data_IF_354138290660
#
_entry.id   IF_354138290660
#
_cell.length_a   1.000
_cell.length_b   1.000
_cell.length_c   1.000
_cell.angle_alpha   90.00
_cell.angle_beta   90.00
_cell.angle_gamma   90.00
#
_symmetry.space_group_name_H-M   'P 1'
#
loop_
_entity.id
_entity.type
_entity.pdbx_description
1 polymer ?
#
# COMPACT_ATOMS: atom_id res chain seq x y z
N UNK A 1 123.95 0.54 -1.87
CA UNK A 1 122.68 -0.74 -2.40
C UNK A 1 121.66 -0.87 -1.46
N UNK A 2 121.44 0.21 -0.14
CA UNK A 2 120.52 -0.42 0.64
C UNK A 2 119.16 0.71 0.61
N UNK A 3 119.64 1.79 -0.14
CA UNK A 3 118.75 3.29 -0.89
C UNK A 3 117.32 2.58 -2.02
N UNK A 4 118.63 1.53 -2.74
CA UNK A 4 117.19 0.91 -3.65
C UNK A 4 116.19 -0.03 -3.80
N UNK A 5 116.99 -0.71 -2.45
CA UNK A 5 115.56 -1.32 -1.80
C UNK A 5 114.90 -1.43 -1.22
N UNK A 6 114.84 0.05 -0.34
CA UNK A 6 114.01 1.00 0.26
C UNK A 6 113.06 1.16 -0.69
N UNK A 7 113.46 2.27 -2.18
CA UNK A 7 112.26 2.65 -2.98
C UNK A 7 111.72 1.55 -3.07
N UNK A 8 112.24 0.56 -3.84
CA UNK A 8 111.73 -0.74 -4.34
C UNK A 8 110.00 -1.09 -3.43
N UNK A 9 110.50 -1.30 -2.23
CA UNK A 9 109.65 -1.86 -1.26
C UNK A 9 108.37 -0.76 -0.98
N UNK A 10 108.75 0.30 -1.12
CA UNK A 10 107.84 1.71 -0.95
C UNK A 10 106.90 1.98 -2.14
N UNK A 11 107.35 1.86 -3.41
CA UNK A 11 106.76 1.57 -4.44
C UNK A 11 106.07 0.63 -4.82
N UNK A 12 106.47 -0.50 -4.04
CA UNK A 12 105.58 -1.90 -4.30
C UNK A 12 104.40 -1.76 -3.08
N UNK A 13 104.89 -1.07 -2.01
CA UNK A 13 103.38 -0.92 -1.27
C UNK A 13 102.37 0.30 -1.48
N UNK A 14 103.46 1.15 -2.54
CA UNK A 14 102.23 2.03 -2.81
C UNK A 14 101.29 1.78 -4.08
N UNK A 15 101.81 0.87 -4.73
CA UNK A 15 101.34 -0.14 -5.71
C UNK A 15 100.01 -0.91 -5.07
N UNK A 16 100.69 -1.45 -4.21
CA UNK A 16 99.39 -2.23 -3.91
C UNK A 16 98.59 -1.62 -2.65
N UNK A 17 98.50 -0.70 -2.16
CA UNK A 17 97.59 0.21 -1.65
C UNK A 17 96.57 0.91 -2.96
N UNK A 18 97.17 1.17 -4.24
CA UNK A 18 95.95 1.78 -5.50
C UNK A 18 95.46 0.75 -5.88
N UNK A 19 95.66 -0.27 -5.60
CA UNK A 19 94.28 -1.98 -5.94
C UNK A 19 92.49 -1.62 -5.53
N UNK A 20 92.82 -0.58 -5.00
CA UNK A 20 91.35 0.12 -4.85
C UNK A 20 90.72 0.60 -5.57
N UNK A 21 91.41 1.32 -6.75
CA UNK A 21 90.34 1.58 -7.34
C UNK A 21 89.67 0.48 -8.54
N UNK A 22 90.17 -0.30 -8.46
CA UNK A 22 89.72 -1.67 -9.46
C UNK A 22 88.37 -2.48 -9.01
N UNK A 23 88.01 -1.92 -7.64
CA UNK A 23 86.76 -2.02 -7.47
C UNK A 23 85.70 -0.98 -7.86
N UNK A 24 85.85 -0.59 -8.87
CA UNK A 24 84.89 0.42 -9.48
C UNK A 24 84.03 -0.69 -9.84
N UNK A 25 82.75 -0.87 -8.75
CA UNK A 25 82.01 -1.89 -8.67
C UNK A 25 80.52 -1.20 -9.39
N UNK A 26 80.44 -1.59 -10.69
CA UNK A 26 79.08 -1.08 -11.66
C UNK A 26 78.38 -1.70 -11.31
N UNK A 27 77.27 -0.73 -10.05
CA UNK A 27 76.16 -1.13 -9.82
C UNK A 27 74.76 -0.67 -11.22
N UNK A 28 74.12 -1.30 -11.20
CA UNK A 28 73.34 -1.14 -12.56
C UNK A 28 71.64 -1.54 -12.18
N UNK A 29 71.09 -0.10 -10.93
CA UNK A 29 69.64 -0.17 -10.48
C UNK A 29 68.88 -0.23 -11.45
N UNK A 30 67.89 -1.28 -11.53
CA UNK A 30 66.35 -1.08 -12.79
C UNK A 30 65.51 -1.02 -11.69
N UNK A 31 64.72 0.57 -12.21
CA UNK A 31 63.68 0.24 -11.43
C UNK A 31 62.63 0.26 -12.35
N UNK A 32 62.04 -1.13 -12.34
CA UNK A 32 60.46 -1.47 -12.65
C UNK A 32 59.79 -0.80 -12.06
N UNK A 33 59.08 0.21 -12.38
CA UNK A 33 58.18 1.10 -11.95
C UNK A 33 56.27 0.12 -12.36
N UNK A 34 56.39 -0.64 -11.65
CA UNK A 34 55.23 -1.77 -11.48
C UNK A 34 54.04 -0.42 -11.15
N UNK A 35 52.85 0.21 -11.95
CA UNK A 35 51.76 1.05 -11.45
C UNK A 35 51.02 0.44 -10.13
N UNK A 36 50.94 0.62 -9.22
CA UNK A 36 50.03 0.69 -8.63
C UNK A 36 48.38 0.36 -8.83
N UNK A 37 47.65 -0.87 -8.31
CA UNK A 37 46.57 -0.94 -8.67
C UNK A 37 45.39 0.05 -8.16
N UNK A 38 44.94 0.72 -9.44
CA UNK A 38 44.34 1.95 -9.02
C UNK A 38 42.68 1.40 -9.06
N UNK A 39 42.49 1.40 -8.00
CA UNK A 39 40.76 1.15 -7.68
C UNK A 39 39.73 1.95 -8.29
N UNK A 40 39.21 2.55 -8.84
CA UNK A 40 38.26 3.54 -9.29
C UNK A 40 36.71 3.03 -8.72
N UNK A 41 36.52 3.55 -7.94
CA UNK A 41 34.99 3.55 -7.36
C UNK A 41 34.03 3.70 -8.28
N UNK A 42 33.35 2.82 -9.35
CA UNK A 42 31.99 3.32 -10.08
C UNK A 42 31.14 4.74 -9.46
N UNK A 43 30.97 5.50 -10.61
CA UNK A 43 30.16 6.76 -10.21
C UNK A 43 28.94 6.57 -9.98
N UNK A 44 28.63 7.56 -8.78
CA UNK A 44 26.81 6.98 -8.47
C UNK A 44 26.01 7.09 -9.90
N UNK A 45 25.32 6.50 -9.82
CA UNK A 45 23.94 6.47 -10.98
C UNK A 45 22.96 6.93 -10.12
N UNK A 46 22.41 8.31 -10.70
CA UNK A 46 21.48 8.73 -10.21
C UNK A 46 19.97 8.55 -11.07
N UNK A 47 19.05 7.44 -10.59
CA UNK A 47 17.91 7.50 -11.16
C UNK A 47 16.77 8.75 -11.18
N UNK A 48 16.14 9.10 -12.28
CA UNK A 48 15.11 9.84 -11.89
C UNK A 48 14.00 9.54 -10.79
N UNK A 49 13.46 10.71 -10.59
CA UNK A 49 12.58 10.50 -9.88
C UNK A 49 11.33 9.58 -10.46
N UNK A 50 10.67 8.87 -9.93
CA UNK A 50 9.07 8.00 -10.32
C UNK A 50 8.32 9.34 -10.70
N UNK A 51 7.61 9.56 -11.90
CA UNK A 51 6.16 10.33 -11.98
C UNK A 51 5.64 10.85 -10.73
N UNK A 52 4.96 11.74 -10.84
CA UNK A 52 3.76 11.83 -10.22
C UNK A 52 2.83 11.30 -9.82
N UNK A 53 1.99 10.63 -8.93
CA UNK A 53 1.03 9.75 -8.42
C UNK A 53 -0.07 11.08 -8.68
N UNK A 54 -0.78 11.25 -9.83
CA UNK A 54 -2.32 11.94 -9.77
C UNK A 54 -3.70 11.03 -8.92
N UNK A 55 -3.84 11.41 -7.77
CA UNK A 55 -4.78 10.72 -7.44
C UNK A 55 -6.14 11.24 -7.58
N UNK A 56 -7.17 10.75 -8.66
CA UNK A 56 -8.34 11.50 -9.26
C UNK A 56 -9.37 11.41 -7.42
N UNK A 57 -10.02 12.12 -7.01
CA UNK A 57 -11.78 11.97 -5.86
C UNK A 57 -11.69 10.92 -6.30
N UNK A 58 -12.63 10.30 -5.36
CA UNK A 58 -13.36 9.40 -5.74
C UNK A 58 -14.64 10.00 -5.38
N UNK A 59 -15.75 9.50 -6.76
CA UNK A 59 -17.31 10.30 -6.78
C UNK A 59 -18.00 9.75 -5.59
N UNK A 60 -18.39 11.23 -5.38
CA UNK A 60 -19.24 11.49 -4.10
C UNK A 60 -20.81 11.21 -4.74
N UNK A 61 -21.23 10.04 -4.63
CA UNK A 61 -23.09 9.84 -4.43
C UNK A 61 -23.72 10.87 -3.80
N UNK A 62 -24.15 12.21 -4.27
CA UNK A 62 -25.12 12.73 -2.83
C UNK A 62 -26.36 11.62 -3.44
N UNK A 63 -27.11 11.58 -2.13
CA UNK A 63 -28.65 11.29 -2.65
C UNK A 63 -29.56 12.28 -3.20
N UNK A 64 -30.47 11.81 -4.24
CA UNK A 64 -31.48 13.04 -4.69
C UNK A 64 -31.96 14.19 -3.39
N UNK A 65 -32.38 15.02 -3.95
CA UNK A 65 -32.91 15.76 -2.50
C UNK A 65 -34.71 15.29 -2.65
N UNK A 66 -34.71 14.89 -1.33
CA UNK A 66 -36.30 14.62 -1.46
C UNK A 66 -37.42 15.87 -1.04
N UNK A 67 -37.70 16.33 -2.18
CA UNK A 67 -38.89 17.41 -2.00
C UNK A 67 -39.88 17.31 -1.76
N UNK A 68 -40.03 17.49 -0.44
CA UNK A 68 -41.52 17.52 0.35
C UNK A 68 -41.68 16.09 0.89
N UNK A 69 -43.01 16.43 2.09
CA UNK A 69 -43.35 15.24 2.56
C UNK A 69 -43.85 13.91 1.96
N UNK A 70 -43.93 12.98 2.42
CA UNK A 70 -44.74 11.62 1.69
C UNK A 70 -45.75 12.10 2.12
N UNK A 71 -47.25 11.95 1.43
CA UNK A 71 -48.24 11.87 1.91
C UNK A 71 -48.82 10.95 2.79
N UNK A 72 -48.85 11.06 3.69
CA UNK A 72 -49.70 10.35 4.92
C UNK A 72 -51.25 10.20 4.53
N UNK A 73 -51.36 8.75 4.37
CA UNK A 73 -52.64 7.66 4.50
C UNK A 73 -53.05 7.08 5.09
N UNK A 74 -53.76 7.53 6.49
CA UNK A 74 -54.12 6.95 7.32
C UNK A 74 -55.35 5.77 6.91
N UNK A 75 -54.97 4.75 7.51
CA UNK A 75 -56.17 3.39 7.48
C UNK A 75 -57.37 4.43 8.40
N UNK A 76 -58.59 4.41 8.02
CA UNK A 76 -59.95 4.37 8.88
C UNK A 76 -60.65 5.72 7.58
N UNK A 77 -61.40 5.98 8.58
CA UNK A 77 -62.66 6.46 8.11
C UNK A 77 -62.21 7.90 7.81
N UNK A 78 -62.48 8.63 6.24
CA UNK A 78 -62.16 9.85 5.77
C UNK A 78 -63.67 10.48 4.69
N UNK A 79 -64.57 10.78 6.06
CA UNK A 79 -65.98 11.27 5.61
C UNK A 79 -66.64 9.83 5.27
N UNK A 80 -67.44 9.67 4.56
CA UNK A 80 -68.37 8.78 4.15
C UNK A 80 -67.81 7.29 3.71
N UNK A 81 -65.93 7.37 3.55
CA UNK A 81 -65.16 6.39 3.18
C UNK A 81 -64.42 5.50 4.09
N UNK A 82 -64.23 4.24 4.15
CA UNK A 82 -63.64 3.87 5.14
C UNK A 82 -62.11 3.35 4.03
N UNK A 83 -60.84 3.51 4.52
CA UNK A 83 -59.83 3.15 3.67
C UNK A 83 -58.69 1.79 4.31
N UNK A 84 -59.42 0.84 3.91
CA UNK A 84 -58.25 -0.39 4.26
C UNK A 84 -56.60 -0.90 4.23
N UNK A 85 -56.14 0.27 3.80
CA UNK A 85 -55.09 0.19 2.96
C UNK A 85 -54.40 -0.01 1.90
N UNK A 86 -55.90 -0.67 1.06
CA UNK A 86 -55.51 -0.83 -0.51
C UNK A 86 -56.72 -0.59 -1.28
N UNK A 87 -58.20 -0.33 -0.73
CA UNK A 87 -59.20 0.33 -1.25
C UNK A 87 -59.53 1.22 -0.65
N UNK A 88 -61.17 1.91 -1.02
CA UNK A 88 -62.00 2.95 -0.08
C UNK A 88 -63.07 1.54 0.04
N UNK A 89 -63.67 2.08 0.74
CA UNK A 89 -65.16 1.32 1.41
C UNK A 89 -65.88 2.45 1.42
N UNK A 90 -67.15 2.62 0.24
CA UNK A 90 -68.34 3.44 0.70
C UNK A 90 -69.00 2.71 2.08
N UNK A 91 -69.66 3.92 3.36
CA UNK A 91 -70.58 3.74 4.38
C UNK A 91 -71.20 2.46 3.89
N UNK A 92 -72.31 2.52 2.94
CA UNK A 92 -73.06 1.28 2.94
C UNK A 92 -72.45 0.20 2.82
N UNK A 93 -71.75 0.10 1.94
CA UNK A 93 -70.96 -1.20 1.56
C UNK A 93 -70.14 -1.78 2.46
N UNK A 94 -69.73 -0.62 3.98
CA UNK A 94 -68.96 -1.27 5.12
C UNK A 94 -69.70 -2.12 5.77
N UNK A 95 -71.19 -1.25 5.98
CA UNK A 95 -72.20 -1.68 7.23
C UNK A 95 -72.83 -3.03 6.51
N UNK A 96 -72.92 -3.16 5.19
CA UNK A 96 -73.61 -4.41 4.09
C UNK A 96 -72.35 -5.72 4.44
N UNK A 97 -71.19 -5.10 4.48
CA UNK A 97 -69.84 -6.24 3.87
C UNK A 97 -70.23 -6.85 5.57
N UNK A 98 -69.73 -5.92 6.42
CA UNK A 98 -70.01 -6.39 8.28
C UNK A 98 -70.84 -7.08 8.67
N UNK A 99 -72.04 -6.32 8.26
CA UNK A 99 -73.88 -7.36 8.85
C UNK A 99 -73.36 -8.51 8.26
N UNK A 100 -72.88 -9.06 7.52
CA UNK A 100 -73.02 -10.56 6.76
C UNK A 100 -71.83 -11.17 7.56
N UNK A 101 -71.15 -10.80 8.12
CA UNK A 101 -70.14 -11.59 9.34
C UNK A 101 -71.13 -11.93 10.85
N UNK A 102 -71.95 -11.35 11.57
CA UNK A 102 -72.89 -11.30 12.08
C UNK A 102 -73.47 -12.71 11.49
N UNK A 103 -74.10 -12.28 11.17
CA UNK A 103 -75.37 -13.28 10.31
C UNK A 103 -75.24 -14.62 10.53
N UNK A 104 -73.61 -14.95 9.81
CA UNK A 104 -73.48 -16.46 9.81
C UNK A 104 -72.66 -17.22 10.77
N UNK A 105 -72.86 -16.59 12.25
CA UNK A 105 -72.21 -17.31 13.42
C UNK A 105 -73.45 -17.62 14.02
N UNK A 106 -74.88 -17.46 13.63
CA UNK A 106 -75.86 -17.92 14.53
C UNK A 106 -76.85 -18.82 14.22
N UNK A 107 -76.69 -19.45 13.56
CA UNK A 107 -77.79 -20.77 13.00
C UNK A 107 -77.69 -21.93 14.04
N UNK A 108 -76.62 -21.94 14.72
CA UNK A 108 -75.95 -23.15 15.16
C UNK A 108 -76.16 -23.56 16.71
N UNK A 109 -76.80 -22.84 17.18
CA UNK A 109 -77.01 -22.71 19.05
C UNK A 109 -78.81 -23.13 18.81
N UNK A 110 -79.38 -23.78 18.80
CA UNK A 110 -80.83 -23.41 18.85
C UNK A 110 -81.40 -24.51 18.69
N UNK A 111 -81.25 -25.90 19.23
CA UNK A 111 -81.92 -26.92 19.31
C UNK A 111 -81.43 -28.02 20.85
N UNK A 112 -82.03 -27.78 22.09
CA UNK A 112 -82.32 -28.80 22.75
C UNK A 112 -83.39 -28.64 23.22
N UNK A 113 -84.55 -29.40 23.25
CA UNK A 113 -85.58 -29.17 23.67
C UNK A 113 -86.19 -29.55 25.11
N UNK A 114 -87.03 -28.97 25.45
CA UNK A 114 -88.26 -29.92 26.70
C UNK A 114 -88.02 -30.15 28.05
N UNK A 115 -88.08 -28.97 29.02
CA UNK A 115 -88.79 -29.20 30.25
C UNK A 115 -90.46 -30.03 30.17
N UNK A 116 -90.04 -31.23 30.77
CA UNK A 116 -91.11 -32.32 30.91
C UNK A 116 -91.20 -32.69 32.31
N UNK A 117 -91.84 -32.55 33.40
CA UNK A 117 -92.63 -32.80 34.33
C UNK A 117 -91.57 -33.39 35.90
#
# INVERSE_FOLDING_TARGET
>A
MKSLRAASLAAGFAALLASGAALAGVSVGINVGVPAPVYVAPAPVYAPPPPPVVYQPAPVYVPAPVYGPAPSIVIGWHGDRYWDGRRYWGRDEWYRHRGRDWDRGHWDNGRHNGWRH
#
